data_IF_115622589437
#
_entry.id   IF_115622589437
#
_cell.length_a   1.000
_cell.length_b   1.000
_cell.length_c   1.000
_cell.angle_alpha   90.00
_cell.angle_beta   90.00
_cell.angle_gamma   90.00
#
_symmetry.space_group_name_H-M   'P 1'
#
loop_
_entity.id
_entity.type
_entity.pdbx_description
1 polymer ?
#
# COMPACT_ATOMS: atom_id res chain seq x y z
N UNK A 1 -5.21 6.16 -25.60
CA UNK A 1 -4.61 6.44 -24.08
C UNK A 1 -3.48 6.71 -23.72
N UNK A 2 -2.56 5.99 -24.08
CA UNK A 2 -1.06 6.46 -23.55
C UNK A 2 -0.46 7.75 -24.21
N UNK A 3 -0.77 7.86 -25.42
CA UNK A 3 -0.58 9.32 -25.95
C UNK A 3 -1.54 10.50 -25.38
N UNK A 4 -2.17 10.14 -25.12
CA UNK A 4 -2.78 11.80 -24.26
C UNK A 4 -2.55 12.07 -23.02
N UNK A 5 -1.91 11.07 -21.95
CA UNK A 5 -0.86 11.19 -21.24
C UNK A 5 0.17 11.68 -20.96
N UNK A 6 1.05 11.57 -22.05
CA UNK A 6 2.27 12.03 -22.56
C UNK A 6 2.20 13.72 -22.79
N UNK A 7 1.42 13.85 -22.94
CA UNK A 7 0.45 15.45 -23.38
C UNK A 7 0.22 16.22 -22.26
N UNK A 8 -0.35 15.65 -21.56
CA UNK A 8 -0.58 16.32 -20.24
C UNK A 8 0.07 16.58 -19.07
N UNK A 9 1.34 15.70 -19.15
CA UNK A 9 2.63 15.53 -17.97
C UNK A 9 3.81 16.87 -18.97
N UNK A 10 3.60 17.00 -20.53
CA UNK A 10 4.26 18.14 -21.12
C UNK A 10 3.76 19.63 -20.51
N UNK A 11 2.71 19.43 -20.34
CA UNK A 11 1.55 20.66 -20.30
C UNK A 11 2.04 21.01 -18.69
N UNK A 12 2.21 19.99 -17.60
CA UNK A 12 2.32 20.73 -16.57
C UNK A 12 3.94 21.38 -15.76
N UNK A 13 4.86 20.69 -16.60
CA UNK A 13 6.34 21.07 -16.39
C UNK A 13 7.05 20.68 -15.43
N UNK A 14 6.39 18.99 -14.51
CA UNK A 14 6.97 19.12 -13.07
C UNK A 14 8.24 18.08 -13.45
N UNK A 15 9.15 18.28 -12.62
CA UNK A 15 9.92 17.74 -12.30
C UNK A 15 10.09 15.99 -12.26
N UNK A 16 11.08 15.10 -12.30
CA UNK A 16 10.36 13.51 -11.62
C UNK A 16 10.49 13.36 -10.71
N UNK A 17 10.76 13.77 -9.74
CA UNK A 17 10.53 13.64 -8.49
C UNK A 17 8.78 13.82 -7.95
N UNK A 18 8.21 14.62 -8.98
CA UNK A 18 7.14 15.09 -8.58
C UNK A 18 5.94 13.68 -8.89
N UNK A 19 6.41 13.24 -9.91
CA UNK A 19 5.76 11.94 -11.13
C UNK A 19 5.09 11.31 -10.12
N UNK A 20 5.25 10.84 -8.99
CA UNK A 20 3.94 9.79 -7.95
C UNK A 20 3.33 10.80 -7.52
N UNK A 21 3.37 11.90 -7.08
CA UNK A 21 2.39 12.70 -5.89
C UNK A 21 1.33 12.94 -7.54
N UNK A 22 1.76 12.94 -8.44
CA UNK A 22 0.73 13.82 -9.69
C UNK A 22 0.25 13.28 -10.23
N UNK A 23 0.99 11.56 -10.94
CA UNK A 23 0.09 10.24 -11.06
C UNK A 23 -1.16 9.75 -9.83
N UNK A 24 -0.89 9.56 -8.65
CA UNK A 24 -2.15 9.29 -7.96
C UNK A 24 -2.72 10.74 -7.96
N UNK A 25 -2.59 12.10 -8.06
CA UNK A 25 -3.33 13.30 -7.82
C UNK A 25 -4.64 13.08 -9.53
N UNK A 26 -3.66 13.11 -10.43
CA UNK A 26 -4.54 12.63 -11.80
C UNK A 26 -5.32 12.12 -12.34
N UNK A 27 -5.01 10.22 -11.60
CA UNK A 27 -5.69 9.09 -11.54
C UNK A 27 -6.95 9.70 -10.66
N UNK A 28 -6.62 10.15 -9.35
CA UNK A 28 -8.03 10.71 -8.54
C UNK A 28 -8.95 11.83 -9.65
N UNK A 29 -8.04 12.80 -10.38
CA UNK A 29 -8.98 13.93 -11.00
C UNK A 29 -9.66 13.19 -12.65
N UNK A 30 -8.89 11.99 -12.88
CA UNK A 30 -9.69 11.59 -14.39
C UNK A 30 -10.99 10.12 -13.54
N UNK A 31 -10.61 9.57 -12.19
CA UNK A 31 -11.73 8.83 -11.83
C UNK A 31 -12.43 9.60 -11.38
N UNK A 32 -12.75 11.04 -10.83
CA UNK A 32 -13.76 11.91 -10.66
C UNK A 32 -14.10 12.67 -11.87
N UNK A 33 -13.27 12.82 -12.49
CA UNK A 33 -13.75 13.58 -14.12
C UNK A 33 -14.63 12.40 -14.83
N UNK A 34 -14.40 11.60 -14.97
CA UNK A 34 -15.04 9.94 -15.40
C UNK A 34 -16.36 9.84 -14.59
N UNK A 35 -16.07 9.55 -13.87
CA UNK A 35 -17.61 9.67 -12.58
C UNK A 35 -18.68 10.90 -12.18
N UNK A 36 -18.50 12.04 -12.87
CA UNK A 36 -19.32 13.31 -13.31
C UNK A 36 -19.57 12.89 -14.85
N UNK A 37 -19.50 12.13 -15.78
CA UNK A 37 -19.70 11.95 -16.60
C UNK A 37 -21.02 10.85 -17.22
N UNK A 38 -21.21 9.80 -15.83
CA UNK A 38 -22.14 8.60 -15.55
C UNK A 38 -23.59 8.96 -15.31
N UNK A 39 -24.34 9.20 -16.37
CA UNK A 39 -25.89 9.30 -16.10
C UNK A 39 -26.15 8.03 -15.69
N UNK A 40 -25.49 7.31 -15.70
CA UNK A 40 -26.28 5.95 -14.63
C UNK A 40 -25.80 6.06 -13.90
N UNK A 41 -25.23 6.31 -12.65
CA UNK A 41 -25.44 6.32 -11.69
C UNK A 41 -26.79 6.89 -10.58
N UNK A 42 -28.05 7.55 -11.32
CA UNK A 42 -29.00 8.12 -10.50
C UNK A 42 -29.70 6.48 -10.52
N UNK A 43 -29.62 5.88 -10.40
CA UNK A 43 -30.04 4.73 -10.16
C UNK A 43 -29.89 4.46 -8.43
N UNK A 44 -30.93 5.24 -8.37
CA UNK A 44 -31.15 5.07 -6.38
C UNK A 44 -29.80 4.85 -5.59
N UNK A 45 -29.09 6.17 -4.81
CA UNK A 45 -28.40 5.75 -4.07
C UNK A 45 -28.94 6.45 -3.08
N UNK A 46 -29.80 6.52 -1.72
CA UNK A 46 -29.68 7.44 -0.48
C UNK A 46 -28.15 7.51 -0.38
N UNK A 47 -28.03 8.78 -0.26
CA UNK A 47 -26.61 9.02 1.06
C UNK A 47 -25.48 8.48 0.41
N UNK A 48 -24.67 8.80 -0.94
CA UNK A 48 -23.25 8.31 -0.92
C UNK A 48 -22.28 7.75 -0.22
N UNK A 49 -22.29 6.66 0.56
CA UNK A 49 -21.53 5.77 1.31
C UNK A 49 -20.26 6.07 0.74
N UNK A 50 -19.44 6.79 0.89
CA UNK A 50 -17.70 6.88 0.32
C UNK A 50 -16.88 6.10 0.75
N UNK A 51 -17.31 4.50 1.50
CA UNK A 51 -16.45 3.77 2.22
C UNK A 51 -16.29 2.95 1.40
N UNK A 52 -15.48 2.89 0.44
CA UNK A 52 -15.00 1.94 -0.78
C UNK A 52 -13.45 2.00 -1.13
N UNK A 53 -13.17 0.98 -1.59
CA UNK A 53 -11.72 1.01 -1.91
C UNK A 53 -12.08 0.18 -4.00
N UNK A 54 -11.29 0.13 -4.82
CA UNK A 54 -10.98 -0.06 -5.75
C UNK A 54 -9.77 -1.10 -6.31
N UNK A 55 -9.60 -2.27 -6.80
CA UNK A 55 -8.88 -2.99 -6.54
C UNK A 55 -8.61 -3.46 -8.55
N UNK A 56 -7.49 -3.53 -8.58
CA UNK A 56 -7.23 -3.72 -10.46
C UNK A 56 -6.50 -5.36 -10.31
N UNK A 57 -6.32 -5.93 -10.71
CA UNK A 57 -5.57 -7.16 -11.35
C UNK A 57 -5.14 -7.38 -12.69
N UNK A 58 -4.15 -8.17 -12.94
CA UNK A 58 -3.66 -8.55 -14.25
C UNK A 58 -3.95 -9.47 -14.32
N UNK A 59 -4.98 -9.87 -14.11
CA UNK A 59 -5.73 -11.40 -14.31
C UNK A 59 -7.20 -11.65 -14.16
N UNK A 60 -7.85 -12.84 -14.76
CA UNK A 60 -8.80 -13.19 -13.89
C UNK A 60 -9.15 -13.44 -12.46
N UNK A 61 -10.56 -13.06 -11.61
CA UNK A 61 -10.67 -12.98 -10.21
C UNK A 61 -11.37 -14.24 -10.68
N UNK A 62 -10.67 -15.17 -9.09
CA UNK A 62 -12.14 -16.32 -8.96
C UNK A 62 -11.32 -16.59 -7.46
N UNK A 63 -13.45 -16.09 -7.14
CA UNK A 63 -13.84 -16.17 -5.81
C UNK A 63 -14.87 -16.73 -5.46
N UNK A 64 -14.42 -18.25 -5.22
CA UNK A 64 -15.48 -19.28 -5.27
C UNK A 64 -16.39 -19.66 -4.24
N UNK A 65 -15.96 -18.78 -3.49
CA UNK A 65 -16.74 -18.78 -2.01
C UNK A 65 -17.00 -17.09 -1.13
N UNK A 66 -16.61 -16.56 -2.41
CA UNK A 66 -16.92 -14.89 -2.25
C UNK A 66 -15.63 -14.19 -2.05
N UNK A 67 -15.57 -12.47 -1.84
CA UNK A 67 -14.01 -12.36 -1.47
C UNK A 67 -14.14 -12.30 -0.15
N UNK A 68 -15.69 -11.94 0.64
CA UNK A 68 -15.45 -11.96 2.43
C UNK A 68 -14.69 -13.14 2.97
N UNK A 69 -14.31 -12.99 3.80
CA UNK A 69 -13.09 -14.43 4.92
C UNK A 69 -12.77 -13.42 6.24
N UNK A 70 -11.90 -14.49 6.94
CA UNK A 70 -11.93 -14.31 8.68
C UNK A 70 -11.02 -12.37 8.59
N UNK A 71 -10.52 -12.17 7.47
CA UNK A 71 -10.19 -10.96 7.83
C UNK A 71 -10.75 -10.01 6.98
N UNK A 72 -11.73 -10.18 6.38
CA UNK A 72 -13.08 -9.07 5.51
C UNK A 72 -14.39 -9.08 5.84
N UNK A 73 -14.39 -8.65 7.27
CA UNK A 73 -16.31 -9.05 8.01
C UNK A 73 -16.61 -7.85 7.64
N UNK A 74 -16.20 -7.04 7.46
CA UNK A 74 -16.73 -5.48 7.31
C UNK A 74 -17.46 -4.89 5.87
N UNK A 75 -17.00 -6.36 4.79
CA UNK A 75 -17.59 -5.87 3.38
C UNK A 75 -19.02 -6.08 2.88
N UNK A 76 -19.70 -5.23 2.66
CA UNK A 76 -21.30 -5.19 2.53
C UNK A 76 -21.27 -5.65 1.25
N UNK A 77 -20.45 -5.14 0.50
CA UNK A 77 -20.60 -5.70 -1.24
C UNK A 77 -19.51 -5.74 -1.63
N UNK A 78 -19.55 -6.59 -3.35
CA UNK A 78 -18.30 -6.67 -4.66
C UNK A 78 -18.92 -6.09 -5.37
N UNK A 79 -18.20 -5.39 -6.53
CA UNK A 79 -19.01 -4.83 -7.61
C UNK A 79 -17.83 -5.20 -8.86
N UNK A 80 -18.11 -6.02 -10.04
CA UNK A 80 -17.31 -6.20 -11.10
C UNK A 80 -17.47 -5.30 -11.69
N UNK A 81 -16.44 -4.49 -11.69
CA UNK A 81 -17.16 -3.01 -12.41
C UNK A 81 -16.70 -3.25 -14.05
N UNK A 82 -16.38 -4.47 -14.89
CA UNK A 82 -16.28 -4.50 -16.36
C UNK A 82 -17.47 -4.92 -16.41
N UNK A 83 -18.09 -5.70 -15.58
CA UNK A 83 -19.78 -6.25 -16.05
C UNK A 83 -20.40 -5.44 -15.44
N UNK A 84 -20.62 -4.68 -14.75
CA UNK A 84 -21.19 -4.01 -13.65
C UNK A 84 -22.23 -4.87 -13.04
N UNK A 85 -21.58 -5.99 -12.60
CA UNK A 85 -22.32 -7.03 -11.62
C UNK A 85 -22.21 -7.10 -9.70
N UNK A 86 -23.07 -6.88 -9.47
CA UNK A 86 -22.93 -6.96 -8.00
C UNK A 86 -23.16 -8.21 -7.42
N UNK A 87 -22.39 -8.67 -6.48
CA UNK A 87 -22.29 -9.60 -5.53
C UNK A 87 -22.12 -9.59 -4.37
N UNK A 88 -22.78 -10.21 -3.43
CA UNK A 88 -22.82 -10.14 -2.08
C UNK A 88 -21.40 -10.21 -1.56
N UNK A 89 -21.15 -9.85 -0.12
CA UNK A 89 -19.59 -10.19 0.00
C UNK A 89 -19.04 -12.02 0.32
N UNK A 90 -20.39 -12.78 -0.03
CA UNK A 90 -19.56 -14.37 0.71
C UNK A 90 -20.39 -14.97 -0.58
N UNK A 91 -20.55 -14.36 -1.71
CA UNK A 91 -21.27 -14.76 -3.07
C UNK A 91 -20.01 -15.53 -3.79
N UNK A 92 -19.73 -16.45 -4.33
CA UNK A 92 -19.58 -16.75 -5.34
C UNK A 92 -19.21 -15.86 -6.86
N UNK A 93 -18.13 -15.75 -7.71
CA UNK A 93 -18.23 -15.10 -8.54
C UNK A 93 -16.25 -15.42 -9.58
N UNK A 94 -16.52 -15.10 -10.69
CA UNK A 94 -15.40 -15.40 -11.40
C UNK A 94 -15.82 -14.61 -12.53
N UNK A 95 -14.69 -13.79 -12.87
CA UNK A 95 -14.01 -13.37 -14.23
C UNK A 95 -13.68 -13.59 -15.40
N UNK A 96 -14.01 -13.56 -16.47
CA UNK A 96 -13.19 -13.98 -17.54
C UNK A 96 -11.97 -13.43 -18.60
N UNK A 97 -11.80 -12.20 -17.99
CA UNK A 97 -10.54 -11.08 -18.21
C UNK A 97 -10.12 -10.62 -17.16
N UNK A 98 -9.08 -9.67 -17.16
CA UNK A 98 -8.62 -8.86 -16.70
C UNK A 98 -9.66 -8.59 -14.91
N UNK A 99 -9.77 -8.27 -14.51
CA UNK A 99 -10.40 -8.41 -12.96
C UNK A 99 -10.41 -6.41 -12.42
N UNK A 100 -11.86 -6.19 -12.67
CA UNK A 100 -11.23 -4.97 -11.63
C UNK A 100 -12.37 -4.78 -10.73
N UNK A 101 -12.47 -4.69 -9.35
CA UNK A 101 -13.45 -4.77 -8.67
C UNK A 101 -13.74 -3.61 -7.65
N UNK A 102 -14.97 -3.18 -7.47
CA UNK A 102 -14.94 -1.89 -6.47
C UNK A 102 -15.42 -2.83 -5.30
N UNK A 103 -15.02 -2.53 -3.54
CA UNK A 103 -15.59 -3.23 -2.71
C UNK A 103 -15.80 -2.34 -1.70
N UNK A 104 -17.54 -2.12 -1.31
CA UNK A 104 -17.87 -1.46 -0.61
C UNK A 104 -18.32 -1.73 0.98
N UNK A 105 -17.99 -1.01 2.24
CA UNK A 105 -17.63 -1.53 3.45
C UNK A 105 -18.82 -1.05 4.18
N UNK A 106 -19.82 -1.18 4.89
CA UNK A 106 -20.65 -1.29 5.76
C UNK A 106 -20.56 -0.16 7.25
N UNK A 107 -19.19 -0.52 7.44
CA UNK A 107 -18.63 -0.23 9.06
C UNK A 107 -17.27 0.22 8.46
N UNK A 108 -16.50 0.81 9.52
CA UNK A 108 -15.29 1.14 9.75
C UNK A 108 -14.54 0.04 9.73
N UNK A 109 -13.42 -0.42 9.00
CA UNK A 109 -12.82 -1.14 9.41
C UNK A 109 -11.62 -1.96 10.71
N UNK A 110 -11.59 -1.83 11.07
CA UNK A 110 -11.41 -2.65 13.04
C UNK A 110 -9.60 -2.87 12.55
N UNK A 111 -9.17 -3.75 11.70
CA UNK A 111 -8.09 -4.49 11.40
C UNK A 111 -7.70 -4.80 9.57
N UNK A 112 -6.63 -4.24 9.55
CA UNK A 112 -6.29 -4.77 8.11
C UNK A 112 -5.04 -5.69 7.97
N UNK A 113 -4.74 -6.45 9.33
CA UNK A 113 -4.19 -7.50 9.14
C UNK A 113 -4.64 -8.43 7.77
N UNK A 114 -3.45 -9.10 7.32
CA UNK A 114 -3.65 -9.93 5.97
C UNK A 114 -4.40 -9.39 5.19
N UNK A 115 -5.30 -8.39 4.89
CA UNK A 115 -6.70 -7.75 4.44
C UNK A 115 -6.10 -8.03 2.74
N UNK A 116 -5.32 -7.65 1.93
CA UNK A 116 -4.59 -7.70 1.12
C UNK A 116 -3.82 -8.43 0.51
N UNK A 117 -3.21 -9.55 1.28
CA UNK A 117 -2.23 -10.65 1.52
C UNK A 117 -2.60 -11.52 0.64
N UNK A 118 -1.75 -11.64 -0.71
CA UNK A 118 -0.89 -12.90 -1.20
C UNK A 118 -1.05 -14.18 -0.57
N UNK A 119 -0.45 -14.21 1.02
CA UNK A 119 -0.72 -15.12 2.04
C UNK A 119 -2.17 -16.13 2.25
N UNK A 120 -3.15 -15.56 1.94
CA UNK A 120 -4.12 -15.77 2.61
C UNK A 120 -5.43 -15.65 1.41
N UNK A 121 -5.05 -14.84 0.29
CA UNK A 121 -5.77 -14.77 -1.19
C UNK A 121 -4.81 -14.68 -2.29
N UNK A 122 -4.97 -15.98 -2.66
CA UNK A 122 -4.24 -16.04 -3.92
C UNK A 122 -4.70 -15.17 -5.29
N UNK A 123 -4.97 -14.58 -5.29
CA UNK A 123 -5.63 -13.37 -6.18
C UNK A 123 -4.84 -12.31 -6.16
N UNK A 124 -4.74 -12.12 -5.20
CA UNK A 124 -3.42 -10.33 -4.88
C UNK A 124 -2.29 -10.97 -4.81
N UNK A 125 -1.74 -12.44 -5.88
CA UNK A 125 -0.70 -12.20 -6.43
C UNK A 125 -0.65 -11.34 -8.06
N UNK A 126 -1.89 -11.39 -7.82
CA UNK A 126 -2.05 -10.20 -9.36
C UNK A 126 -2.82 -9.14 -9.32
N UNK A 127 -2.78 -8.41 -7.89
CA UNK A 127 -3.01 -7.24 -7.60
C UNK A 127 -2.11 -6.31 -8.61
N UNK A 128 -2.49 -5.34 -9.07
CA UNK A 128 -1.83 -4.29 -9.69
C UNK A 128 -2.04 -2.77 -9.19
N UNK A 129 -3.03 -2.78 -8.98
CA UNK A 129 -3.46 -1.25 -8.27
C UNK A 129 -4.27 -1.25 -7.12
N UNK A 130 -4.50 -0.33 -6.63
CA UNK A 130 -5.95 0.06 -5.13
C UNK A 130 -5.76 1.08 -4.78
N UNK A 131 -6.90 1.43 -5.37
CA UNK A 131 -7.22 3.16 -4.91
C UNK A 131 -8.39 3.01 -3.46
N UNK A 132 -8.17 3.77 -2.80
CA UNK A 132 -8.89 4.29 -1.40
C UNK A 132 -9.58 5.29 -1.50
N UNK A 133 -11.43 5.24 -1.28
CA UNK A 133 -12.00 6.41 -1.40
C UNK A 133 -12.82 6.77 -0.28
N UNK A 134 -12.47 7.20 0.74
CA UNK A 134 -13.45 7.80 2.25
C UNK A 134 -12.96 6.16 3.03
N UNK A 135 -12.22 5.76 2.14
CA UNK A 135 -11.75 4.10 3.52
C UNK A 135 -11.39 4.81 5.19
N UNK A 136 -12.45 4.28 5.68
CA UNK A 136 -12.42 4.70 7.14
C UNK A 136 -11.83 3.82 7.96
N UNK A 137 -10.70 4.42 8.14
CA UNK A 137 -9.09 3.12 8.93
C UNK A 137 -9.33 4.02 10.50
N UNK A 138 -10.25 4.66 10.98
CA UNK A 138 -9.25 5.23 12.31
C UNK A 138 -9.91 4.42 13.42
N UNK A 139 -10.34 3.20 12.95
CA UNK A 139 -10.37 2.17 14.16
C UNK A 139 -9.43 1.34 13.74
N UNK A 140 -8.79 0.70 12.73
CA UNK A 140 -7.73 0.38 12.46
C UNK A 140 -6.04 0.13 13.12
N UNK A 141 -5.83 -0.95 14.41
CA UNK A 141 -4.57 -1.44 15.11
C UNK A 141 -3.74 -2.08 14.39
N UNK A 142 -3.97 -2.53 13.50
CA UNK A 142 -2.76 -3.38 13.06
C UNK A 142 -2.84 -3.44 11.10
N UNK A 143 -1.78 -3.20 10.83
CA UNK A 143 -1.82 -3.56 9.32
C UNK A 143 -0.48 -4.38 8.54
N UNK A 144 -0.28 -5.45 9.87
CA UNK A 144 0.73 -6.52 9.48
C UNK A 144 0.55 -7.19 8.36
N UNK A 145 1.17 -7.44 7.56
CA UNK A 145 1.43 -8.01 6.58
C UNK A 145 0.01 -7.70 5.20
N UNK A 146 -0.36 -6.13 5.06
CA UNK A 146 -1.48 -6.01 4.43
C UNK A 146 -1.58 -6.39 3.21
N UNK A 147 -0.11 -6.44 2.70
CA UNK A 147 -0.16 -6.29 1.04
C UNK A 147 0.89 -7.22 0.80
N UNK A 148 1.21 -8.52 2.33
CA UNK A 148 2.12 -9.29 1.81
C UNK A 148 2.38 -10.34 0.28
N UNK A 149 3.15 -10.37 -0.10
CA UNK A 149 3.09 -11.60 -1.14
C UNK A 149 2.50 -10.60 -2.76
N UNK A 150 2.18 -9.41 -2.72
CA UNK A 150 1.57 -8.82 -3.79
C UNK A 150 2.51 -8.37 -4.67
N UNK A 151 2.98 -9.65 -5.49
CA UNK A 151 4.22 -9.91 -6.59
C UNK A 151 3.67 -8.95 -7.71
N UNK A 152 2.49 -8.30 -7.84
CA UNK A 152 2.64 -7.42 -9.47
C UNK A 152 1.88 -6.05 -8.73
N UNK A 153 1.96 -5.64 -7.99
CA UNK A 153 1.51 -4.68 -7.21
C UNK A 153 2.60 -3.67 -7.42
N UNK A 154 2.38 -2.66 -8.12
CA UNK A 154 3.25 -1.34 -8.92
C UNK A 154 3.51 -0.15 -7.93
N UNK A 155 2.42 0.20 -7.67
CA UNK A 155 2.28 1.79 -6.88
C UNK A 155 1.10 1.19 -5.90
N UNK A 156 1.16 1.70 -4.64
CA UNK A 156 0.27 2.27 -3.75
C UNK A 156 0.41 3.74 -3.14
N UNK A 157 -0.94 4.23 -3.21
CA UNK A 157 -1.11 5.59 -2.10
C UNK A 157 -2.16 5.12 -1.07
N UNK A 158 -0.92 5.83 0.20
CA UNK A 158 -1.54 5.33 1.17
C UNK A 158 -2.32 6.87 2.08
N UNK A 159 -2.27 7.64 1.04
CA UNK A 159 -2.68 9.13 1.57
C UNK A 159 -4.23 9.60 2.51
N UNK A 160 -5.06 8.64 2.04
CA UNK A 160 -6.12 8.14 2.40
C UNK A 160 -6.14 7.82 4.10
N UNK A 161 -5.51 7.09 3.80
CA UNK A 161 -5.56 5.88 5.62
C UNK A 161 -5.13 6.86 6.31
N UNK A 162 -6.15 7.33 7.73
CA UNK A 162 -6.01 7.34 9.36
C UNK A 162 -5.18 6.00 9.66
N UNK A 163 -4.17 6.48 10.34
CA UNK A 163 -3.00 5.79 10.78
C UNK A 163 -2.98 5.77 12.22
N UNK A 164 -3.23 6.90 12.76
CA UNK A 164 -3.51 7.48 13.90
C UNK A 164 -3.55 6.56 15.44
N UNK A 165 -4.07 5.39 15.22
CA UNK A 165 -3.84 4.71 15.92
C UNK A 165 -3.43 2.89 15.56
N UNK A 166 -2.97 3.00 14.87
CA UNK A 166 -2.33 1.60 14.15
C UNK A 166 -0.97 2.38 15.02
N UNK A 167 -0.48 0.35 15.61
CA UNK A 167 0.10 -0.07 16.37
C UNK A 167 1.58 -1.23 15.59
N UNK A 168 1.28 -1.95 14.91
CA UNK A 168 1.54 -3.07 13.61
C UNK A 168 1.59 -2.48 12.35
N UNK A 169 3.19 -2.08 11.77
CA UNK A 169 2.96 -2.16 10.40
C UNK A 169 4.14 -3.18 9.64
N UNK A 170 4.23 -4.49 10.33
CA UNK A 170 5.24 -5.44 10.32
C UNK A 170 4.90 -5.62 9.05
N UNK A 171 6.01 -6.47 7.89
CA UNK A 171 5.32 -7.25 6.72
C UNK A 171 4.80 -6.52 5.85
N UNK A 172 4.12 -5.45 5.63
CA UNK A 172 3.38 -4.53 5.42
C UNK A 172 3.20 -4.87 4.03
N UNK A 173 4.45 -4.65 3.07
CA UNK A 173 4.99 -5.11 1.84
C UNK A 173 5.83 -5.96 1.57
N UNK A 174 6.02 -7.15 2.46
CA UNK A 174 6.77 -7.79 2.00
C UNK A 174 6.34 -8.57 1.16
N UNK A 175 7.57 -8.76 0.10
CA UNK A 175 7.51 -9.78 -1.44
C UNK A 175 6.96 -9.10 -2.49
N UNK A 176 6.68 -7.61 -2.11
CA UNK A 176 5.96 -7.09 -3.18
C UNK A 176 6.82 -7.25 -4.30
N UNK A 177 7.49 -7.65 -5.14
CA UNK A 177 8.19 -7.69 -5.92
C UNK A 177 8.47 -6.68 -7.00
N UNK A 178 7.51 -6.28 -7.46
CA UNK A 178 7.10 -5.29 -8.68
C UNK A 178 6.71 -3.67 -8.18
N UNK A 179 7.05 -3.38 -6.64
CA UNK A 179 6.85 -2.21 -6.25
C UNK A 179 7.49 -1.29 -6.58
N UNK A 180 7.32 -0.38 -7.31
CA UNK A 180 8.06 0.57 -7.52
C UNK A 180 8.36 2.20 -6.62
N UNK A 181 6.85 2.71 -6.13
CA UNK A 181 6.89 3.58 -5.48
C UNK A 181 5.81 3.12 -4.63
N UNK A 182 5.92 4.13 -2.91
CA UNK A 182 4.60 3.65 -1.82
C UNK A 182 4.73 5.70 -1.73
N UNK A 183 3.20 5.76 -2.07
CA UNK A 183 3.21 6.96 -0.92
C UNK A 183 2.22 7.26 0.02
N UNK A 184 3.89 7.30 1.34
CA UNK A 184 3.37 7.07 2.43
C UNK A 184 3.30 7.97 3.36
N UNK A 185 3.83 9.47 3.01
CA UNK A 185 3.59 10.78 3.50
C UNK A 185 2.72 11.07 4.31
N UNK A 186 1.54 10.77 4.53
CA UNK A 186 0.26 11.22 5.46
C UNK A 186 0.10 10.37 7.15
N UNK A 187 1.35 9.17 6.60
CA UNK A 187 0.84 8.13 7.66
C UNK A 187 1.38 8.62 8.80
N UNK A 188 0.76 8.89 10.10
CA UNK A 188 0.82 8.71 11.03
C UNK A 188 1.69 7.39 11.88
N UNK A 189 2.78 7.69 12.20
CA UNK A 189 3.30 6.46 12.94
C UNK A 189 3.60 6.76 14.28
N UNK A 190 3.52 7.48 14.77
CA UNK A 190 4.00 7.92 16.32
C UNK A 190 3.38 6.52 16.96
N UNK A 191 2.56 6.03 16.56
CA UNK A 191 1.98 4.62 17.76
C UNK A 191 2.45 3.56 17.22
N UNK A 192 3.47 3.57 16.15
CA UNK A 192 4.05 2.38 15.83
C UNK A 192 5.07 1.56 16.55
N UNK A 193 4.91 0.37 17.31
CA UNK A 193 5.76 -0.23 18.38
C UNK A 193 6.58 -1.34 16.81
N UNK A 194 6.00 -1.99 15.83
CA UNK A 194 6.82 -2.74 15.05
C UNK A 194 6.98 -2.71 13.16
N UNK A 195 7.84 -1.89 12.83
CA UNK A 195 8.22 -2.04 11.29
C UNK A 195 9.32 -3.28 10.71
N UNK A 196 9.26 -4.14 11.68
CA UNK A 196 10.07 -5.17 11.06
C UNK A 196 9.51 -5.60 9.77
N UNK A 197 10.43 -6.00 8.66
CA UNK A 197 10.32 -6.79 7.43
C UNK A 197 9.12 -5.99 6.27
N UNK A 198 8.99 -4.53 6.98
CA UNK A 198 8.04 -3.67 6.02
C UNK A 198 7.98 -3.75 4.73
N UNK A 199 9.25 -3.70 4.14
CA UNK A 199 9.72 -3.26 2.47
C UNK A 199 10.11 -4.46 2.76
N UNK A 200 10.59 -5.74 3.07
CA UNK A 200 11.50 -6.83 2.50
C UNK A 200 11.27 -7.44 1.28
N UNK A 201 12.35 -7.81 0.54
CA UNK A 201 11.87 -8.03 -0.70
C UNK A 201 11.15 -7.30 -1.89
N UNK A 202 11.21 -5.64 -1.68
CA UNK A 202 10.39 -5.57 -2.21
C UNK A 202 11.84 -4.59 -3.50
N UNK A 203 12.11 -5.68 -4.40
CA UNK A 203 13.46 -5.78 -5.23
C UNK A 203 13.11 -4.86 -6.38
N UNK A 204 12.25 -4.13 -6.52
CA UNK A 204 11.89 -3.40 -8.18
C UNK A 204 11.66 -1.68 -7.75
N UNK A 205 11.65 -1.40 -6.11
CA UNK A 205 11.57 -0.49 -5.04
C UNK A 205 13.27 0.50 -5.80
N UNK A 206 13.16 1.43 -6.24
CA UNK A 206 14.16 2.23 -6.38
C UNK A 206 14.53 3.67 -5.46
N UNK A 207 13.41 4.13 -5.33
CA UNK A 207 13.46 5.29 -4.19
C UNK A 207 12.11 5.49 -3.15
N UNK A 208 12.98 5.31 -1.91
CA UNK A 208 11.85 5.53 -0.75
C UNK A 208 11.97 6.47 0.03
N UNK A 209 10.81 7.32 -0.03
CA UNK A 209 11.19 8.62 1.17
C UNK A 209 9.78 8.29 2.15
N UNK A 210 10.50 8.22 3.35
CA UNK A 210 10.33 7.78 5.26
C UNK A 210 10.48 9.29 5.85
N UNK A 211 10.58 9.91 5.32
CA UNK A 211 11.40 11.37 6.31
C UNK A 211 10.07 11.63 7.20
N UNK A 212 8.52 11.37 6.88
CA UNK A 212 7.65 11.57 7.61
C UNK A 212 7.53 10.87 8.86
N UNK A 213 7.88 9.32 9.01
CA UNK A 213 8.06 9.06 10.01
C UNK A 213 8.45 8.93 11.09
N UNK A 214 7.64 9.13 12.13
CA UNK A 214 7.89 9.15 13.48
C UNK A 214 8.06 7.69 13.77
N UNK A 215 9.37 7.67 14.27
CA UNK A 215 9.77 6.07 14.85
C UNK A 215 10.23 6.13 16.10
N UNK A 216 9.77 6.75 17.10
CA UNK A 216 10.20 6.99 18.39
C UNK A 216 9.60 6.28 19.54
N UNK A 217 8.57 5.68 18.92
CA UNK A 217 8.25 3.90 19.74
C UNK A 217 8.35 3.25 19.27
N UNK A 218 8.77 3.16 17.56
CA UNK A 218 9.23 1.63 17.07
C UNK A 218 10.26 0.82 17.77
N UNK A 219 10.30 0.04 18.17
CA UNK A 219 10.93 -1.01 18.60
C UNK A 219 12.18 -2.01 18.29
N UNK A 220 11.72 -2.12 17.10
CA UNK A 220 12.07 -3.74 16.00
C UNK A 220 11.88 -3.13 14.63
N UNK A 221 12.74 -2.57 13.80
CA UNK A 221 13.03 -2.74 12.13
C UNK A 221 13.79 -3.51 11.38
N UNK A 222 13.86 -5.31 12.02
CA UNK A 222 14.91 -6.24 11.38
C UNK A 222 14.33 -6.23 9.89
N UNK A 223 15.03 -6.49 9.57
CA UNK A 223 15.04 -6.64 8.02
C UNK A 223 14.05 -5.71 7.14
N UNK A 224 13.78 -4.20 7.45
CA UNK A 224 12.59 -3.71 7.06
C UNK A 224 13.54 -3.64 5.45
N UNK A 225 14.10 -3.30 4.89
CA UNK A 225 14.61 -3.20 3.44
C UNK A 225 15.62 -4.46 3.25
N UNK A 226 15.44 -5.51 3.73
CA UNK A 226 16.15 -7.11 2.89
C UNK A 226 15.89 -6.77 1.93
N UNK A 227 16.51 -7.49 0.77
CA UNK A 227 16.36 -7.83 -0.60
C UNK A 227 15.69 -6.34 -1.47
N UNK A 228 15.26 -5.48 -0.85
CA UNK A 228 15.53 -4.11 -1.93
C UNK A 228 16.63 -3.65 -2.66
N UNK A 229 17.24 -4.66 -3.98
CA UNK A 229 18.05 -4.78 -4.55
C UNK A 229 18.11 -3.51 -5.65
N UNK A 230 16.98 -2.97 -6.02
CA UNK A 230 17.16 -1.93 -6.76
C UNK A 230 17.16 -0.64 -6.25
N UNK A 231 17.24 -0.70 -5.09
CA UNK A 231 16.95 0.67 -3.63
C UNK A 231 17.87 1.52 -4.22
N UNK A 232 18.25 2.60 -5.08
CA UNK A 232 19.35 3.88 -4.95
C UNK A 232 19.08 4.73 -4.09
N UNK A 233 17.94 5.32 -3.64
CA UNK A 233 17.70 6.59 -2.71
C UNK A 233 17.13 6.37 -1.81
N UNK A 234 17.41 6.36 -0.05
CA UNK A 234 16.41 6.03 1.13
C UNK A 234 16.57 6.80 2.01
N UNK A 235 15.34 8.16 1.89
CA UNK A 235 15.50 9.32 2.72
C UNK A 235 14.82 8.55 4.25
N UNK A 236 15.63 7.94 5.12
CA UNK A 236 15.12 7.92 7.07
C UNK A 236 15.42 8.66 7.77
N UNK A 237 16.06 9.91 7.28
CA UNK A 237 16.16 10.83 8.41
C UNK A 237 15.62 11.36 9.82
N UNK A 238 14.76 10.92 9.28
CA UNK A 238 13.80 11.24 10.70
C UNK A 238 13.68 10.07 11.69
N UNK A 239 14.41 8.98 10.96
CA UNK A 239 14.35 7.97 11.96
C UNK A 239 15.32 7.81 12.91
N UNK A 240 14.61 7.30 14.59
CA UNK A 240 15.28 7.44 15.42
C UNK A 240 14.40 7.01 16.91
N UNK A 241 15.17 6.64 18.25
CA UNK A 241 14.44 6.58 19.23
C UNK A 241 15.05 5.72 20.23
N UNK A 242 14.59 5.85 21.60
CA UNK A 242 15.34 5.30 22.65
C UNK A 242 15.02 3.86 23.11
N UNK A 243 14.26 3.49 22.09
CA UNK A 243 13.28 2.11 22.28
C UNK A 243 14.03 1.16 21.29
N UNK A 244 14.25 1.38 20.17
CA UNK A 244 15.03 0.32 19.08
C UNK A 244 16.09 -0.29 19.63
N UNK A 245 15.65 -1.37 19.63
CA UNK A 245 16.56 -2.46 19.84
C UNK A 245 16.96 -3.84 18.88
N UNK A 246 16.26 -3.74 17.79
CA UNK A 246 16.11 -4.81 16.44
C UNK A 246 16.31 -4.28 15.55
N UNK A 247 17.30 -4.05 14.80
CA UNK A 247 18.16 -3.88 13.54
C UNK A 247 18.50 -4.95 12.24
N UNK A 248 18.80 -5.88 12.43
CA UNK A 248 19.36 -6.82 12.21
C UNK A 248 18.93 -7.03 10.72
N UNK A 249 20.13 -7.16 10.28
CA UNK A 249 20.09 -7.20 8.56
C UNK A 249 19.17 -6.02 7.65
N UNK A 250 18.66 -4.67 8.13
CA UNK A 250 17.94 -4.00 7.49
C UNK A 250 18.53 -3.50 6.24
N UNK A 251 19.82 -3.57 5.70
CA UNK A 251 20.04 -3.22 4.63
C UNK A 251 20.64 -4.32 3.68
N UNK A 252 20.09 -5.51 4.12
CA UNK A 252 21.07 -6.72 3.51
C UNK A 252 20.42 -7.15 1.94
N UNK A 253 21.32 -7.21 1.26
CA UNK A 253 20.77 -7.17 -0.34
C UNK A 253 20.42 -5.75 -0.92
N UNK A 254 20.41 -4.85 -0.38
CA UNK A 254 20.08 -3.57 -0.89
C UNK A 254 21.74 -2.86 -1.75
N UNK A 255 21.94 -3.66 -2.91
CA UNK A 255 22.66 -4.23 -3.47
C UNK A 255 23.82 -2.58 -4.68
N UNK A 256 22.20 -1.79 -4.77
CA UNK A 256 22.04 -0.61 -5.70
C UNK A 256 22.29 0.87 -4.46
N UNK A 257 22.02 0.58 -3.40
CA UNK A 257 22.25 1.72 -2.84
C UNK A 257 23.09 2.68 -2.82
N UNK A 258 23.19 4.18 -3.51
CA UNK A 258 23.89 4.96 -3.79
C UNK A 258 23.79 6.41 -2.35
N UNK A 259 22.53 6.34 -1.83
CA UNK A 259 22.58 7.60 -0.97
C UNK A 259 21.81 7.28 -0.04
N UNK A 260 21.94 6.91 1.12
CA UNK A 260 21.20 6.87 2.48
C UNK A 260 21.62 8.08 3.64
N UNK A 261 20.50 8.59 4.21
CA UNK A 261 20.52 9.67 5.43
C UNK A 261 20.34 8.78 6.09
N UNK A 262 21.21 8.57 7.18
CA UNK A 262 20.76 8.18 9.01
C UNK A 262 21.45 9.16 9.71
N UNK A 263 21.44 10.78 9.49
CA UNK A 263 21.99 11.63 10.48
C UNK A 263 21.54 11.85 11.95
N UNK A 264 20.52 10.96 12.02
CA UNK A 264 19.35 11.22 13.56
C UNK A 264 19.19 9.84 13.81
N UNK A 265 19.61 8.57 13.01
CA UNK A 265 19.53 7.69 13.42
C UNK A 265 20.33 7.20 14.75
N UNK A 266 19.93 7.06 16.50
CA UNK A 266 19.91 6.56 16.98
C UNK A 266 20.54 5.59 17.94
N UNK A 267 21.30 4.85 17.44
CA UNK A 267 21.16 3.40 17.69
C UNK A 267 22.21 2.89 19.26
N UNK A 268 21.82 3.84 20.29
CA UNK A 268 22.53 3.63 21.93
C UNK A 268 22.28 2.15 22.33
N UNK A 269 20.80 1.74 22.22
CA UNK A 269 20.63 0.50 22.78
C UNK A 269 20.46 -0.42 21.93
N UNK A 270 21.10 -0.54 20.71
CA UNK A 270 21.05 -2.24 20.02
C UNK A 270 22.46 -2.71 20.48
N UNK A 271 22.70 -3.47 21.40
CA UNK A 271 23.77 -4.52 21.78
C UNK A 271 24.48 -5.17 20.76
N UNK A 272 23.97 -5.57 19.71
CA UNK A 272 24.40 -6.17 18.74
C UNK A 272 24.04 -5.57 16.94
N UNK A 273 25.23 -5.05 16.78
CA UNK A 273 25.29 -4.39 15.31
C UNK A 273 25.40 -5.11 14.26
N UNK A 274 24.50 -5.48 13.29
CA UNK A 274 24.26 -6.51 12.42
C UNK A 274 23.63 -5.59 11.07
N UNK A 275 24.27 -4.17 11.09
CA UNK A 275 24.26 -3.54 9.84
C UNK A 275 24.89 -4.31 8.53
N UNK A 276 24.63 -5.10 8.24
CA UNK A 276 25.01 -5.36 7.05
C UNK A 276 24.60 -4.84 5.16
N UNK A 277 25.91 -4.20 4.82
CA UNK A 277 25.68 -3.83 3.46
C UNK A 277 26.53 -5.06 3.15
N UNK A 278 26.01 -5.68 1.90
CA UNK A 278 26.65 -6.68 0.51
C UNK A 278 27.63 -5.52 -0.34
N UNK A 279 28.97 -6.12 0.12
CA UNK A 279 30.21 -5.24 -0.82
C UNK A 279 30.26 -6.44 -1.49
#
# INVERSE_FOLDING_TARGET
MTSIFFIILLLIGCSSNDLGKTQGKIYKDIYTMNNTTNELRNLQTDELDNNFITLYFSRECNYPEGFANEYRNEISYVMDLKNYKKFKANEAFNTTEECEIEIQFSEPVKNLQYFFSAQVDENMRFLTNIYFFGFDTSLVTDMTSMFEGCISLIYVDLYELDTSNVSLMGYMFNGCTSLTGVDAFNLNTGSVLFMGNMFSNCSSLQNLDLSSFDTSMVSNMDQMFYGCSSLKELNISNFGGSEIYAIDEMFYGCDSLEYLDISNFDMINCDYYKIYFHQ
#
